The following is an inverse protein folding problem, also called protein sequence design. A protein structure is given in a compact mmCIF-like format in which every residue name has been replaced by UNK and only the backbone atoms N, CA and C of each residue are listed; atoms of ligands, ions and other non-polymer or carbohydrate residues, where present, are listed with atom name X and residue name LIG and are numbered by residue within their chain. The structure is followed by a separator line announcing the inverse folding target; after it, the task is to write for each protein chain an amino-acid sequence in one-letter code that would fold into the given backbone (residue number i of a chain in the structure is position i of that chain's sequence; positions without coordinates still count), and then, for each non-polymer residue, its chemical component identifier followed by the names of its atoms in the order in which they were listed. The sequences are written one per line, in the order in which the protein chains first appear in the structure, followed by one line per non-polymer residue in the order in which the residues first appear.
data_IF_045354466402
#
_entry.id   IF_045354466402
#
_cell.length_a   1.000
_cell.length_b   1.000
_cell.length_c   1.000
_cell.angle_alpha   90.00
_cell.angle_beta   90.00
_cell.angle_gamma   90.00
#
_symmetry.space_group_name_H-M   'P 1'
#
loop_
_entity.id
_entity.type
_entity.pdbx_description
1 polymer ?
#
# COMPACT_ATOMS: atom_id res chain seq x y z
N UNK A 1 -26.38 -39.94 8.67
CA UNK A 1 -26.39 -38.67 8.15
C UNK A 1 -27.29 -37.66 8.77
N UNK A 2 -27.09 -36.50 9.58
CA UNK A 2 -27.27 -35.08 10.07
C UNK A 2 -27.45 -34.45 9.26
N UNK A 3 -28.58 -33.77 8.77
CA UNK A 3 -29.09 -32.53 8.03
C UNK A 3 -28.08 -31.44 8.50
N UNK A 4 -27.37 -30.58 8.12
CA UNK A 4 -26.87 -29.70 8.15
C UNK A 4 -28.63 -28.54 8.20
N UNK A 5 -28.77 -27.98 9.34
CA UNK A 5 -29.28 -26.73 9.15
C UNK A 5 -28.81 -25.87 9.32
N UNK A 6 -28.73 -25.05 8.07
CA UNK A 6 -28.17 -23.74 7.53
C UNK A 6 -29.00 -22.61 8.51
N UNK A 7 -28.65 -22.25 10.01
CA UNK A 7 -29.62 -20.89 10.70
C UNK A 7 -28.68 -19.95 9.50
N UNK A 8 -29.37 -19.24 8.41
CA UNK A 8 -29.43 -18.03 7.82
C UNK A 8 -29.75 -16.58 8.72
N UNK A 9 -28.48 -15.99 9.43
CA UNK A 9 -28.89 -14.89 10.10
C UNK A 9 -29.19 -13.71 9.21
N UNK A 10 -30.62 -12.61 9.26
CA UNK A 10 -30.50 -11.69 8.75
C UNK A 10 -30.06 -10.58 9.45
N UNK A 11 -28.69 -9.60 8.92
CA UNK A 11 -28.75 -8.70 9.24
C UNK A 11 -29.21 -7.56 8.56
N UNK A 12 -30.00 -6.90 9.37
CA UNK A 12 -30.45 -5.47 8.74
C UNK A 12 -29.44 -3.86 9.20
N UNK A 13 -28.78 -3.05 7.76
CA UNK A 13 -28.30 -2.77 7.88
C UNK A 13 -29.67 -1.13 7.91
N UNK A 14 -29.93 -0.45 9.08
CA UNK A 14 -30.50 0.32 9.06
C UNK A 14 -29.62 1.44 9.97
N UNK A 15 -29.77 2.85 9.50
CA UNK A 15 -29.21 3.63 10.52
C UNK A 15 -30.29 4.18 11.55
N UNK A 16 -29.86 4.38 12.68
CA UNK A 16 -30.93 4.63 13.66
C UNK A 16 -31.03 6.16 14.12
N UNK A 17 -32.22 6.62 14.74
CA UNK A 17 -33.24 7.57 14.48
C UNK A 17 -31.78 8.71 15.71
N UNK A 18 -31.75 9.57 14.72
CA UNK A 18 -31.50 11.04 15.00
C UNK A 18 -32.33 12.01 15.95
N UNK A 19 -32.95 11.76 16.74
CA UNK A 19 -34.54 13.06 17.11
C UNK A 19 -33.86 13.91 18.23
N UNK A 20 -33.29 14.83 17.18
CA UNK A 20 -32.82 15.88 17.71
C UNK A 20 -34.04 16.84 17.92
N UNK A 21 -34.90 16.80 19.56
CA UNK A 21 -35.72 18.03 19.77
C UNK A 21 -35.76 19.36 19.42
N UNK A 22 -36.59 20.01 18.79
CA UNK A 22 -36.57 21.29 18.37
C UNK A 22 -38.25 21.35 18.68
N UNK A 23 -38.42 22.22 19.66
CA UNK A 23 -39.90 22.29 19.82
C UNK A 23 -40.47 23.74 19.44
N UNK A 24 -41.26 23.47 18.64
CA UNK A 24 -42.37 24.53 17.88
C UNK A 24 -42.89 24.17 16.62
N UNK A 25 -44.16 24.02 16.70
CA UNK A 25 -45.17 23.78 15.39
C UNK A 25 -44.77 23.64 13.82
N UNK A 26 -44.90 22.45 13.22
CA UNK A 26 -45.26 21.64 11.92
C UNK A 26 -43.92 20.73 11.98
N UNK A 27 -44.38 19.96 12.43
CA UNK A 27 -43.39 18.29 11.65
C UNK A 27 -43.75 18.04 10.64
N UNK A 28 -43.10 18.42 9.67
CA UNK A 28 -42.57 18.08 8.15
C UNK A 28 -41.65 17.07 7.92
N UNK A 29 -42.20 15.49 8.34
CA UNK A 29 -41.28 14.44 8.48
C UNK A 29 -41.16 14.50 7.00
N UNK A 30 -40.35 14.82 6.88
CA UNK A 30 -39.34 14.46 5.32
C UNK A 30 -39.17 13.12 5.82
N UNK A 31 -39.63 11.86 5.50
CA UNK A 31 -39.21 10.33 5.41
C UNK A 31 -37.98 10.41 4.15
N UNK A 32 -36.92 10.32 4.39
CA UNK A 32 -36.14 10.23 3.69
C UNK A 32 -36.06 8.79 3.90
N UNK A 33 -36.81 8.27 2.46
CA UNK A 33 -36.62 7.04 1.99
C UNK A 33 -35.50 6.30 2.20
N UNK A 34 -34.87 6.11 2.77
CA UNK A 34 -33.33 4.95 2.62
C UNK A 34 -33.32 3.53 2.06
N UNK A 35 -33.08 3.04 0.98
CA UNK A 35 -32.75 2.14 0.87
C UNK A 35 -31.68 1.24 1.59
N UNK A 36 -32.66 0.54 2.10
CA UNK A 36 -31.91 -0.66 2.74
C UNK A 36 -32.02 -1.92 2.08
N UNK A 37 -30.58 -2.41 2.64
CA UNK A 37 -29.98 -3.75 1.78
C UNK A 37 -29.77 -4.81 3.01
N UNK A 38 -30.27 -5.91 2.99
CA UNK A 38 -29.67 -7.39 3.75
C UNK A 38 -28.99 -8.03 2.96
N UNK A 39 -27.89 -8.20 3.85
CA UNK A 39 -27.08 -8.98 3.84
C UNK A 39 -27.07 -9.92 4.99
N UNK A 40 -27.46 -11.54 4.02
CA UNK A 40 -27.18 -12.60 4.89
C UNK A 40 -25.95 -13.28 5.12
N UNK A 41 -25.42 -13.40 6.34
CA UNK A 41 -23.84 -13.65 6.91
C UNK A 41 -24.08 -14.85 7.44
N UNK A 42 -23.37 -15.96 6.97
CA UNK A 42 -23.14 -17.22 7.84
C UNK A 42 -22.51 -17.25 9.29
N UNK A 43 -23.14 -18.29 9.90
CA UNK A 43 -22.39 -18.84 11.14
C UNK A 43 -21.30 -18.74 11.20
N UNK A 44 -20.54 -19.23 10.18
CA UNK A 44 -19.04 -18.62 10.27
C UNK A 44 -18.57 -17.46 9.98
N UNK A 45 -19.24 -16.69 9.77
CA UNK A 45 -18.55 -15.02 9.25
C UNK A 45 -19.44 -14.20 10.46
N UNK A 46 -20.05 -14.49 11.54
CA UNK A 46 -20.55 -13.91 12.55
C UNK A 46 -19.65 -13.05 13.17
N UNK A 47 -18.60 -13.89 13.72
CA UNK A 47 -17.17 -13.33 14.22
C UNK A 47 -16.63 -11.98 13.76
N UNK A 48 -16.42 -12.76 12.53
CA UNK A 48 -15.89 -11.33 11.49
C UNK A 48 -16.58 -9.98 11.74
N UNK A 49 -18.19 -10.32 11.75
CA UNK A 49 -18.80 -9.02 11.49
C UNK A 49 -19.46 -8.34 13.56
N UNK A 50 -19.34 -9.31 14.32
CA UNK A 50 -18.92 -8.92 15.43
C UNK A 50 -17.78 -8.03 16.06
N UNK A 51 -16.64 -8.52 15.57
CA UNK A 51 -15.34 -8.01 15.75
C UNK A 51 -15.01 -7.00 14.74
N UNK A 52 -15.83 -6.59 13.48
CA UNK A 52 -15.59 -5.27 12.67
C UNK A 52 -16.70 -4.16 13.62
N UNK A 53 -17.83 -4.78 14.07
CA UNK A 53 -18.31 -3.74 14.88
C UNK A 53 -17.71 -3.45 16.01
N UNK A 54 -17.03 -3.46 16.57
CA UNK A 54 -15.84 -3.36 17.87
C UNK A 54 -15.17 -2.18 17.70
N UNK A 55 -14.75 -2.33 16.03
CA UNK A 55 -13.76 -0.95 15.58
C UNK A 55 -14.62 0.07 14.67
N UNK A 56 -15.71 0.08 14.52
CA UNK A 56 -16.26 0.66 13.88
C UNK A 56 -17.26 1.56 14.97
N UNK A 57 -18.02 2.43 14.16
CA UNK A 57 -19.23 3.02 15.11
C UNK A 57 -21.00 2.29 14.70
N UNK A 58 -20.37 1.48 13.92
CA UNK A 58 -21.84 0.32 13.86
C UNK A 58 -21.27 -1.05 12.68
N UNK A 59 -22.05 -1.89 12.61
CA UNK A 59 -21.93 -2.82 11.26
C UNK A 59 -21.86 -2.42 10.15
N UNK A 60 -22.62 -1.78 10.00
CA UNK A 60 -22.95 -0.68 8.75
C UNK A 60 -21.73 0.27 7.93
N UNK A 61 -21.15 0.89 9.04
CA UNK A 61 -20.20 1.89 8.70
C UNK A 61 -19.14 0.59 8.19
N UNK A 62 -18.52 -0.48 9.23
CA UNK A 62 -17.34 -1.28 8.92
C UNK A 62 -18.19 -2.02 7.66
N UNK A 63 -19.09 -2.54 7.16
CA UNK A 63 -19.37 -3.18 5.36
C UNK A 63 -19.43 -2.24 4.69
N UNK A 64 -19.65 -0.22 5.08
CA UNK A 64 -19.65 0.44 3.65
C UNK A 64 -18.00 0.79 3.62
N UNK A 65 -17.07 1.03 4.93
CA UNK A 65 -15.90 0.76 4.89
C UNK A 65 -15.08 -0.29 3.85
N UNK A 66 -15.42 -1.50 4.34
CA UNK A 66 -14.50 -2.27 3.95
C UNK A 66 -15.02 -2.64 2.05
N UNK A 67 -16.30 -2.28 1.56
CA UNK A 67 -16.57 -2.15 0.52
C UNK A 67 -15.80 -0.72 -0.12
N UNK A 68 -15.44 0.56 0.05
CA UNK A 68 -14.59 1.79 -0.42
C UNK A 68 -13.28 0.77 -0.43
N UNK A 69 -12.50 0.28 0.47
CA UNK A 69 -11.66 -0.16 0.74
C UNK A 69 -11.22 -1.39 -0.47
N UNK A 70 -12.36 -2.40 -0.53
CA UNK A 70 -12.19 -3.30 -1.85
C UNK A 70 -12.53 -2.59 -3.24
N UNK A 71 -13.17 -1.55 -3.34
CA UNK A 71 -13.54 -0.89 -4.51
C UNK A 71 -11.97 -0.24 -4.74
N UNK A 72 -11.69 0.21 -4.37
CA UNK A 72 -10.55 1.77 -4.44
C UNK A 72 -9.26 0.56 -4.61
N UNK A 73 -8.92 -0.80 -3.79
CA UNK A 73 -7.81 -2.06 -4.18
C UNK A 73 -8.38 -2.44 -5.77
N UNK A 74 -9.02 -2.95 -5.72
CA UNK A 74 -9.44 -3.36 -7.30
C UNK A 74 -9.43 -2.47 -8.49
N UNK A 75 -9.84 -1.50 -8.33
CA UNK A 75 -9.73 -0.41 -9.23
C UNK A 75 -8.34 -0.12 -9.34
N UNK A 76 -7.05 -0.65 -8.12
CA UNK A 76 -5.91 0.25 -8.15
C UNK A 76 -5.02 -0.95 -8.94
N UNK A 77 -5.57 -2.21 -8.69
CA UNK A 77 -4.83 -3.53 -9.55
C UNK A 77 -5.27 -3.34 -10.58
N UNK A 78 -6.56 -2.64 -11.19
CA UNK A 78 -6.77 -3.07 -12.60
C UNK A 78 -6.07 -1.87 -13.60
N UNK A 79 -5.65 -0.97 -12.87
CA UNK A 79 -4.51 0.41 -13.52
C UNK A 79 -3.31 -0.23 -13.72
N UNK A 80 -2.94 -1.64 -11.99
CA UNK A 80 -1.22 -1.87 -12.69
C UNK A 80 -0.95 -1.68 -11.76
N UNK A 81 -1.41 -1.19 -10.21
CA UNK A 81 -0.76 -0.38 -9.24
C UNK A 81 -1.34 -1.21 -8.36
N UNK A 82 0.24 -2.15 -7.68
CA UNK A 82 0.28 -2.78 -6.57
C UNK A 82 0.24 -2.27 -4.99
N UNK A 83 0.25 -2.92 -4.40
CA UNK A 83 0.42 -2.82 -2.70
C UNK A 83 1.96 -2.74 -2.76
N UNK A 84 2.87 -2.16 -2.30
CA UNK A 84 4.26 -1.67 -1.97
C UNK A 84 4.38 -1.44 -0.40
N UNK A 85 5.30 -2.66 -0.02
CA UNK A 85 5.71 -2.18 1.69
C UNK A 85 7.33 -1.93 1.59
N UNK A 86 7.23 -0.72 2.41
CA UNK A 86 8.74 -1.21 2.07
C UNK A 86 9.24 -0.44 3.84
N UNK A 87 10.66 -1.47 4.17
CA UNK A 87 11.15 -1.01 5.26
C UNK A 87 11.83 0.00 5.42
N UNK A 88 11.90 1.41 5.81
CA UNK A 88 12.97 2.47 6.40
C UNK A 88 13.97 2.15 7.00
N UNK A 89 14.53 2.67 7.25
CA UNK A 89 15.78 3.22 8.51
C UNK A 89 16.45 4.04 8.15
N UNK A 90 15.91 5.32 9.29
CA UNK A 90 16.24 6.73 9.55
C UNK A 90 16.70 7.50 10.48
N UNK A 91 18.03 7.65 10.84
CA UNK A 91 18.37 7.89 12.01
C UNK A 91 17.92 6.64 13.20
N UNK A 92 18.69 5.51 12.73
CA UNK A 92 18.41 4.69 13.70
C UNK A 92 17.07 4.03 14.12
N UNK A 93 16.10 4.72 13.62
CA UNK A 93 14.84 4.19 13.66
C UNK A 93 14.66 3.43 12.08
N UNK A 94 13.80 2.35 12.37
CA UNK A 94 13.02 1.43 11.58
C UNK A 94 11.46 1.33 11.78
N UNK A 95 11.07 1.90 10.08
CA UNK A 95 9.91 2.17 9.75
C UNK A 95 9.11 1.30 9.24
N UNK A 96 8.18 1.02 8.66
CA UNK A 96 7.23 0.34 7.73
C UNK A 96 6.35 1.00 6.95
N UNK A 97 6.51 1.63 5.40
CA UNK A 97 5.45 2.23 4.70
C UNK A 97 5.10 1.12 3.93
N UNK A 98 3.64 1.63 3.49
CA UNK A 98 2.82 0.86 2.52
C UNK A 98 2.19 1.99 1.69
N UNK A 99 1.78 1.58 0.55
CA UNK A 99 1.17 2.44 -0.54
C UNK A 99 1.13 1.81 -1.48
N UNK A 100 -0.26 1.86 -2.39
CA UNK A 100 0.30 1.07 -3.46
C UNK A 100 0.34 1.66 -4.78
N UNK A 101 1.36 1.82 -5.64
CA UNK A 101 1.77 2.21 -6.67
C UNK A 101 2.61 0.81 -8.01
N UNK A 102 3.53 1.21 -8.64
CA UNK A 102 3.92 0.44 -9.75
C UNK A 102 5.61 0.88 -9.59
N UNK A 103 6.45 0.24 -10.02
CA UNK A 103 8.11 0.59 -9.74
C UNK A 103 7.89 0.93 -11.52
N UNK A 104 8.77 2.18 -11.34
CA UNK A 104 8.52 2.77 -12.97
C UNK A 104 10.23 2.41 -13.23
N UNK A 105 11.54 2.74 -12.12
CA UNK A 105 12.92 2.25 -12.88
C UNK A 105 13.25 2.19 -11.27
N UNK A 106 14.19 1.51 -11.61
CA UNK A 106 15.25 1.47 -10.88
C UNK A 106 16.83 1.66 -11.32
N UNK A 107 17.60 2.43 -10.77
CA UNK A 107 18.94 3.27 -10.67
C UNK A 107 20.08 3.09 -9.78
N UNK A 108 21.20 2.56 -10.16
CA UNK A 108 22.15 2.00 -9.69
C UNK A 108 23.11 3.15 -10.19
N UNK A 109 23.74 3.69 -8.79
CA UNK A 109 24.72 4.71 -8.89
C UNK A 109 26.02 4.10 -8.32
N UNK A 110 27.54 4.14 -8.52
CA UNK A 110 28.51 3.76 -7.68
C UNK A 110 28.73 5.43 -6.65
N UNK A 111 28.91 5.12 -5.80
CA UNK A 111 29.08 5.89 -4.30
C UNK A 111 30.47 5.06 -3.57
N UNK A 112 30.64 6.27 -2.78
CA UNK A 112 32.30 5.70 -1.95
C UNK A 112 31.46 4.83 -1.06
N UNK A 113 32.61 3.39 -1.30
CA UNK A 113 32.06 2.01 -0.39
C UNK A 113 30.83 1.67 -0.73
N UNK A 114 30.74 1.47 -1.80
CA UNK A 114 28.94 0.64 -2.02
C UNK A 114 28.25 1.49 -3.47
N UNK A 115 27.60 0.84 -3.41
CA UNK A 115 26.50 1.71 -4.74
C UNK A 115 25.36 2.09 -4.49
N UNK A 116 24.68 2.98 -4.50
CA UNK A 116 23.58 3.70 -4.29
C UNK A 116 22.46 3.22 -5.26
N UNK A 117 21.09 2.59 -4.50
CA UNK A 117 20.34 2.08 -5.47
C UNK A 117 18.89 2.94 -5.16
N UNK A 118 18.42 3.66 -6.13
CA UNK A 118 17.25 4.57 -6.24
C UNK A 118 16.18 3.90 -6.89
N UNK A 119 14.73 3.68 -6.11
CA UNK A 119 13.94 2.90 -7.25
C UNK A 119 13.06 4.07 -7.08
N UNK A 120 12.44 4.20 -8.06
CA UNK A 120 11.20 4.95 -8.33
C UNK A 120 9.58 4.73 -8.58
N UNK A 121 9.15 4.94 -8.04
CA UNK A 121 7.82 4.48 -8.10
C UNK A 121 6.47 5.25 -8.61
N UNK A 122 5.65 4.85 -9.29
CA UNK A 122 4.68 5.69 -9.01
C UNK A 122 3.63 5.33 -8.34
N UNK A 123 2.99 6.05 -7.67
CA UNK A 123 2.16 6.28 -6.62
C UNK A 123 -0.03 6.41 -7.28
N UNK A 124 -0.75 5.60 -6.68
CA UNK A 124 -1.89 5.08 -7.16
C UNK A 124 -2.80 6.72 -7.06
N UNK A 125 -1.91 7.81 -6.48
CA UNK A 125 -2.44 8.86 -6.68
C UNK A 125 -1.64 10.00 -7.16
N UNK A 126 -0.85 9.53 -8.38
CA UNK A 126 -0.24 10.23 -9.45
C UNK A 126 1.18 10.89 -8.79
N UNK A 127 1.97 10.69 -7.84
CA UNK A 127 2.94 11.66 -7.12
C UNK A 127 4.07 10.16 -7.33
N UNK A 128 5.07 10.58 -7.15
CA UNK A 128 6.78 9.74 -7.74
C UNK A 128 7.05 9.67 -6.25
N UNK A 129 7.66 8.37 -5.75
CA UNK A 129 7.95 8.13 -4.61
C UNK A 129 9.19 7.24 -5.01
N UNK A 130 10.42 7.93 -4.52
CA UNK A 130 12.12 7.62 -4.44
C UNK A 130 12.61 6.91 -3.26
N UNK A 131 12.46 5.83 -3.44
CA UNK A 131 13.21 4.84 -2.13
C UNK A 131 15.23 4.76 -2.66
N UNK A 132 15.45 5.17 -2.20
CA UNK A 132 17.01 5.06 -1.76
C UNK A 132 17.36 4.24 -1.01
N UNK A 133 18.65 3.17 -1.39
CA UNK A 133 19.21 3.22 -0.26
C UNK A 133 20.66 2.85 -0.70
N UNK A 134 21.82 2.34 0.26
CA UNK A 134 23.28 2.15 -0.34
C UNK A 134 23.61 0.96 -0.01
N UNK A 135 23.93 0.00 -1.02
CA UNK A 135 24.50 -1.18 -1.07
C UNK A 135 25.91 -1.25 -0.64
N UNK A 136 26.24 -2.40 -0.03
CA UNK A 136 28.40 -2.34 0.13
C UNK A 136 28.61 -2.98 -0.82
N UNK A 137 29.50 -2.82 -1.48
CA UNK A 137 30.78 -3.30 -2.03
C UNK A 137 31.21 -4.36 -0.76
N UNK A 138 31.53 -5.55 -1.52
CA UNK A 138 32.78 -6.02 -0.87
C UNK A 138 34.54 -5.69 -1.58
N UNK A 139 34.90 -5.53 -0.78
CA UNK A 139 36.01 -5.16 -1.29
C UNK A 139 36.60 -6.48 -2.42
N UNK A 140 37.52 -6.30 -3.46
CA UNK A 140 38.12 -7.11 -3.97
C UNK A 140 39.17 -8.50 -3.26
N UNK A 141 39.43 -8.50 -2.20
CA UNK A 141 40.65 -9.05 -1.62
C UNK A 141 38.98 -10.39 -0.56
N UNK A 142 37.71 -9.57 -1.13
CA UNK A 142 36.75 -10.44 -0.24
C UNK A 142 36.14 -11.69 -1.50
N UNK A 143 36.17 -10.42 -2.40
CA UNK A 143 35.10 -11.23 -3.38
C UNK A 143 36.25 -12.74 -3.95
N UNK A 144 35.24 -13.76 -3.83
CA UNK A 144 35.67 -15.37 -3.87
C UNK A 144 36.44 -16.47 -2.19
N UNK A 145 36.54 -15.21 -1.35
CA UNK A 145 36.60 -15.41 0.10
C UNK A 145 35.55 -16.73 0.72
N UNK A 146 35.46 -17.94 0.72
CA UNK A 146 34.51 -18.79 1.25
C UNK A 146 34.54 -18.42 2.94
N UNK A 147 35.05 -17.47 3.60
CA UNK A 147 34.98 -16.97 4.84
C UNK A 147 33.89 -16.35 4.99
N UNK A 148 33.19 -15.34 4.01
CA UNK A 148 31.70 -14.23 4.39
C UNK A 148 30.82 -15.29 4.39
N UNK A 149 30.81 -16.54 3.78
CA UNK A 149 29.22 -17.08 3.86
C UNK A 149 29.77 -17.67 5.70
N UNK A 150 30.47 -17.78 6.19
CA UNK A 150 30.46 -18.55 7.70
C UNK A 150 30.14 -17.79 8.90
N UNK A 151 29.90 -16.28 8.22
CA UNK A 151 29.87 -15.22 9.10
C UNK A 151 28.03 -15.06 9.03
N UNK A 152 27.04 -15.37 10.00
CA UNK A 152 25.79 -15.36 10.03
C UNK A 152 25.26 -13.84 9.90
N UNK A 153 25.78 -12.99 10.37
CA UNK A 153 25.52 -11.70 10.39
C UNK A 153 25.10 -11.46 9.12
N UNK A 154 26.08 -11.64 8.22
CA UNK A 154 26.43 -11.29 6.01
C UNK A 154 25.03 -12.41 5.96
N UNK A 155 24.46 -13.12 6.09
CA UNK A 155 23.45 -13.47 5.59
C UNK A 155 21.76 -12.60 5.34
N UNK A 156 22.23 -11.29 6.68
CA UNK A 156 21.29 -10.12 7.18
C UNK A 156 21.15 -8.89 6.05
N UNK A 157 19.85 -8.96 4.83
CA UNK A 157 19.55 -8.04 4.58
C UNK A 157 20.24 -6.35 4.58
N UNK A 158 20.01 -6.56 6.11
CA UNK A 158 20.22 -5.47 6.97
C UNK A 158 21.91 -4.93 6.81
N UNK A 159 22.86 -6.27 6.80
CA UNK A 159 24.27 -6.21 7.08
C UNK A 159 24.84 -5.76 5.24
N UNK A 160 24.15 -5.87 4.67
CA UNK A 160 24.55 -5.21 2.97
C UNK A 160 24.00 -3.59 2.75
N UNK A 161 23.17 -2.93 3.40
CA UNK A 161 23.40 -1.76 3.82
C UNK A 161 23.88 -1.12 4.33
N UNK A 162 24.30 0.20 4.11
CA UNK A 162 25.34 1.50 4.32
C UNK A 162 24.35 2.72 4.47
N UNK A 163 24.39 3.07 5.44
CA UNK A 163 23.54 4.36 5.98
C UNK A 163 21.99 4.08 6.00
N UNK A 164 21.36 4.91 5.73
CA UNK A 164 19.56 4.57 6.29
C UNK A 164 18.45 4.43 4.79
N UNK A 165 17.82 3.80 4.94
CA UNK A 165 17.50 3.41 3.67
C UNK A 165 15.72 4.41 3.80
N UNK A 166 15.86 5.79 2.81
CA UNK A 166 14.83 6.38 3.13
C UNK A 166 13.70 6.11 1.36
N UNK A 167 12.95 7.13 1.95
CA UNK A 167 11.73 7.42 1.06
C UNK A 167 11.14 9.07 0.99
N UNK A 168 11.44 9.80 -0.66
CA UNK A 168 10.99 10.76 -0.33
C UNK A 168 9.78 10.75 -1.71
N UNK A 169 8.63 11.71 -1.54
CA UNK A 169 7.31 11.80 -2.77
C UNK A 169 7.08 13.33 -3.04
N UNK A 170 7.45 13.04 -4.02
CA UNK A 170 7.27 14.14 -4.76
C UNK A 170 6.30 14.29 -5.60
N UNK A 171 5.71 15.59 -6.04
CA UNK A 171 4.00 15.57 -6.36
C UNK A 171 4.49 15.13 -7.73
N UNK A 172 5.05 15.74 -8.67
CA UNK A 172 5.15 15.63 -10.21
C UNK A 172 6.86 15.65 -10.25
N UNK A 173 6.70 15.09 -11.43
CA UNK A 173 7.96 14.55 -12.64
C UNK A 173 9.19 16.08 -12.31
N UNK A 174 8.32 17.22 -12.38
CA UNK A 174 9.42 18.73 -12.14
C UNK A 174 9.69 18.90 -11.19
N UNK A 175 9.55 18.38 -9.85
CA UNK A 175 10.13 18.58 -8.23
C UNK A 175 11.16 17.99 -8.19
N UNK A 176 10.90 16.25 -8.92
CA UNK A 176 11.93 15.27 -8.34
C UNK A 176 13.17 15.91 -9.52
N UNK A 177 13.11 16.66 -10.58
CA UNK A 177 14.20 17.21 -11.58
C UNK A 177 14.64 18.45 -11.02
N UNK A 178 14.22 18.91 -9.92
CA UNK A 178 14.98 20.12 -8.95
C UNK A 178 15.62 19.57 -8.05
N UNK A 179 15.29 18.42 -7.53
CA UNK A 179 15.77 17.74 -6.37
C UNK A 179 17.66 16.55 -6.56
N UNK A 180 16.73 15.97 -8.15
CA UNK A 180 17.90 14.93 -8.86
C UNK A 180 17.40 15.13 -10.44
N UNK A 181 18.05 16.22 -10.80
CA UNK A 181 17.72 16.27 -12.42
C UNK A 181 17.88 14.60 -13.09
N UNK A 182 19.49 13.94 -12.75
CA UNK A 182 19.34 12.10 -13.02
C UNK A 182 18.46 11.58 -13.20
N UNK A 183 17.54 11.37 -11.98
CA UNK A 183 16.58 10.63 -11.59
C UNK A 183 15.17 11.05 -12.40
N UNK A 184 15.01 12.12 -12.69
CA UNK A 184 14.20 12.96 -13.33
C UNK A 184 14.08 12.22 -14.93
N UNK A 185 15.18 12.71 -15.75
CA UNK A 185 15.72 12.14 -16.97
C UNK A 185 15.36 10.39 -16.87
N UNK A 186 16.00 9.74 -15.69
CA UNK A 186 16.03 8.09 -15.99
C UNK A 186 14.26 7.35 -15.97
N UNK A 187 13.61 8.44 -15.27
CA UNK A 187 11.97 8.34 -15.38
C UNK A 187 11.00 9.14 -16.31
N UNK A 188 11.91 10.14 -17.21
CA UNK A 188 11.30 10.56 -18.16
C UNK A 188 11.73 9.16 -19.43
N UNK A 189 12.44 8.86 -19.44
CA UNK A 189 13.26 7.63 -20.54
C UNK A 189 12.03 6.45 -20.22
N UNK A 190 12.04 5.93 -18.81
CA UNK A 190 11.51 4.74 -18.82
C UNK A 190 9.83 4.78 -19.48
N UNK A 191 9.33 5.96 -18.60
CA UNK A 191 7.95 6.20 -18.86
C UNK A 191 7.72 6.71 -20.59
N UNK A 192 8.32 6.99 -21.34
CA UNK A 192 8.54 7.23 -22.55
C UNK A 192 8.34 5.40 -23.19
N UNK A 193 9.27 4.77 -22.75
CA UNK A 193 9.83 3.49 -23.31
C UNK A 193 8.52 2.75 -23.46
N UNK A 194 8.49 1.79 -24.54
CA UNK A 194 7.00 0.61 -24.51
C UNK A 194 7.55 -0.30 -23.60
N UNK A 195 6.38 -0.94 -22.82
CA UNK A 195 6.68 -1.65 -21.33
C UNK A 195 6.92 -3.17 -22.03
N UNK A 196 7.29 -3.59 -23.25
CA UNK A 196 7.63 -4.46 -23.82
C UNK A 196 7.52 -4.61 -25.23
N UNK A 197 9.02 -5.24 -25.61
CA UNK A 197 9.27 -5.45 -27.21
C UNK A 197 8.70 -7.11 -27.44
N UNK A 198 7.51 -7.21 -28.40
CA UNK A 198 7.37 -8.50 -28.86
C UNK A 198 8.76 -8.66 -29.78
N UNK A 199 9.34 -9.70 -29.69
CA UNK A 199 10.44 -9.99 -30.51
C UNK A 199 9.88 -11.10 -31.57
N UNK A 200 9.91 -10.95 -32.91
CA UNK A 200 9.22 -12.41 -33.96
C UNK A 200 10.74 -13.08 -34.13
N UNK A 201 11.13 -14.21 -33.43
CA UNK A 201 12.35 -14.93 -33.27
C UNK A 201 11.64 -16.54 -33.37
#
# INVERSE_FOLDING_TARGET
MPSRSTVDTLLTIGTSDISAGLANGESMSMFINMPTKNIYVSEADMELFERAAQHAESVSAAVVQALRDYLTNRHNTEKGYGRIELTLYENGSRRKVMFYGREIVRVERPVDGGVQINTIYETAKGQLAVATKIRRLLPDEVKGSYRIWDHPETWSREFWLIGDKTLEVYPDIAQLELADAYLAEQCKSALSAKPYEVLDI
#
